data_IF_356738777525
#
_entry.id   IF_356738777525
#
_cell.length_a   1.000
_cell.length_b   1.000
_cell.length_c   1.000
_cell.angle_alpha   90.00
_cell.angle_beta   90.00
_cell.angle_gamma   90.00
#
_symmetry.space_group_name_H-M   'P 1'
#
loop_
_entity.id
_entity.type
_entity.pdbx_description
1 polymer ?
#
# COMPACT_ATOMS: atom_id res chain seq x y z
N UNK A 1 -6.96 47.02 -27.81
CA UNK A 1 -6.46 45.94 -29.05
C UNK A 1 -4.85 46.00 -28.91
N UNK A 2 -4.10 47.47 -28.69
CA UNK A 2 -2.61 46.88 -28.78
C UNK A 2 -1.98 46.32 -27.48
N UNK A 3 -2.52 46.06 -26.69
CA UNK A 3 -2.12 44.93 -25.37
C UNK A 3 -2.54 43.56 -25.34
N UNK A 4 -3.39 43.38 -26.40
CA UNK A 4 -3.87 41.74 -26.47
C UNK A 4 -2.27 40.84 -27.63
N UNK A 5 -2.22 41.70 -28.17
CA UNK A 5 -0.93 41.61 -29.26
C UNK A 5 0.11 41.41 -28.72
N UNK A 6 0.93 42.37 -27.95
CA UNK A 6 1.51 42.17 -26.70
C UNK A 6 1.54 40.74 -26.24
N UNK A 7 0.53 40.74 -25.64
CA UNK A 7 0.81 39.45 -24.89
C UNK A 7 0.53 38.14 -25.66
N UNK A 8 0.06 37.87 -26.57
CA UNK A 8 0.26 37.07 -27.64
C UNK A 8 1.65 36.31 -28.10
N UNK A 9 2.34 37.15 -28.50
CA UNK A 9 3.84 37.36 -28.81
C UNK A 9 4.91 37.20 -27.68
N UNK A 10 4.51 37.46 -26.12
CA UNK A 10 5.21 37.12 -25.33
C UNK A 10 4.82 35.47 -24.68
N UNK A 11 3.74 34.92 -24.77
CA UNK A 11 3.18 33.64 -24.91
C UNK A 11 4.17 32.82 -26.36
N UNK A 12 4.28 32.96 -27.28
CA UNK A 12 5.19 32.58 -28.26
C UNK A 12 6.22 32.07 -27.55
N UNK A 13 7.44 32.97 -27.27
CA UNK A 13 8.22 33.27 -27.25
C UNK A 13 9.05 32.05 -25.92
N UNK A 14 8.16 32.25 -25.07
CA UNK A 14 8.70 30.95 -23.96
C UNK A 14 8.62 29.69 -24.29
N UNK A 15 7.87 29.40 -25.00
CA UNK A 15 7.98 27.48 -25.86
C UNK A 15 9.29 27.14 -26.66
N UNK A 16 10.27 27.41 -26.83
CA UNK A 16 11.34 27.15 -27.55
C UNK A 16 12.85 27.16 -26.49
N UNK A 17 12.62 26.59 -25.41
CA UNK A 17 13.57 26.14 -24.93
C UNK A 17 13.36 24.88 -24.17
N UNK A 18 13.72 23.72 -24.63
CA UNK A 18 13.91 22.34 -23.72
C UNK A 18 13.99 20.77 -24.77
N UNK A 19 14.69 21.33 -25.95
CA UNK A 19 15.42 19.55 -26.58
C UNK A 19 16.58 19.43 -26.87
N UNK A 20 17.04 19.54 -26.33
CA UNK A 20 18.69 18.77 -26.40
C UNK A 20 19.09 17.82 -25.65
N UNK A 21 19.32 16.53 -25.96
CA UNK A 21 20.50 16.18 -25.47
C UNK A 21 20.67 14.69 -26.66
N UNK A 22 22.28 14.74 -27.31
CA UNK A 22 22.59 14.19 -28.59
C UNK A 22 22.85 12.69 -28.20
N UNK A 23 22.96 12.09 -28.67
CA UNK A 23 23.30 10.30 -28.86
C UNK A 23 23.37 9.85 -30.12
N UNK A 24 24.61 10.12 -30.68
CA UNK A 24 25.06 9.66 -31.78
C UNK A 24 25.60 8.29 -31.14
N UNK A 25 25.45 6.81 -32.36
CA UNK A 25 25.99 5.89 -33.11
C UNK A 25 25.67 4.96 -34.10
N UNK A 26 25.92 5.30 -35.03
CA UNK A 26 26.70 3.93 -35.84
C UNK A 26 25.65 3.24 -36.79
N UNK A 27 25.79 3.49 -38.35
CA UNK A 27 25.32 2.33 -39.37
C UNK A 27 26.28 1.06 -39.49
N UNK A 28 25.93 0.58 -40.32
CA UNK A 28 24.76 -0.34 -41.40
C UNK A 28 24.84 -1.56 -40.83
N UNK A 29 23.19 -2.32 -41.82
CA UNK A 29 23.74 -3.21 -42.83
C UNK A 29 22.29 -3.56 -42.97
N UNK A 30 21.49 -3.82 -44.27
CA UNK A 30 20.35 -4.38 -44.77
C UNK A 30 20.86 -6.30 -44.43
N UNK A 31 19.73 -7.14 -43.95
CA UNK A 31 20.03 -8.21 -44.46
C UNK A 31 18.50 -8.81 -44.20
N UNK A 32 17.94 -10.09 -45.04
CA UNK A 32 16.73 -10.91 -45.53
C UNK A 32 16.32 -12.16 -44.25
N UNK A 33 14.94 -12.28 -44.01
CA UNK A 33 14.44 -12.89 -43.10
C UNK A 33 14.73 -14.46 -42.81
N UNK A 34 15.19 -14.78 -42.19
CA UNK A 34 15.67 -16.31 -41.97
C UNK A 34 14.69 -16.96 -41.02
N UNK A 35 14.12 -17.86 -40.98
CA UNK A 35 13.07 -19.10 -40.08
C UNK A 35 13.68 -19.96 -39.40
N UNK A 36 13.64 -19.81 -38.03
CA UNK A 36 14.71 -20.17 -36.91
C UNK A 36 13.30 -21.06 -36.05
N UNK A 37 13.51 -22.82 -35.72
CA UNK A 37 11.89 -22.92 -34.90
C UNK A 37 12.20 -22.17 -33.21
N UNK A 38 11.44 -22.29 -32.72
CA UNK A 38 11.08 -21.58 -31.26
C UNK A 38 10.72 -23.21 -30.57
N UNK A 39 12.39 -23.17 -29.77
CA UNK A 39 12.10 -24.22 -28.72
C UNK A 39 11.51 -23.48 -27.36
N UNK A 40 10.51 -23.94 -27.33
CA UNK A 40 9.83 -23.83 -25.73
C UNK A 40 10.08 -24.21 -24.92
N UNK A 41 11.08 -23.57 -23.84
CA UNK A 41 11.34 -23.97 -22.23
C UNK A 41 9.54 -23.78 -21.35
N UNK A 42 9.10 -25.33 -21.56
CA UNK A 42 7.71 -24.98 -20.46
C UNK A 42 8.54 -25.16 -18.93
N UNK A 43 8.99 -24.06 -18.29
CA UNK A 43 8.96 -23.85 -17.06
C UNK A 43 8.07 -23.91 -16.33
N UNK A 44 7.62 -25.24 -15.50
CA UNK A 44 7.16 -25.64 -14.62
C UNK A 44 6.98 -24.50 -13.94
N UNK A 45 6.00 -23.73 -13.34
CA UNK A 45 5.82 -22.45 -12.38
C UNK A 45 6.48 -23.06 -10.71
N UNK A 46 7.35 -22.89 -10.28
CA UNK A 46 7.72 -23.10 -9.04
C UNK A 46 6.62 -23.03 -8.01
N UNK A 47 6.10 -23.31 -7.33
CA UNK A 47 4.89 -23.52 -6.52
C UNK A 47 5.44 -22.48 -5.30
N UNK A 48 5.32 -21.22 -4.88
CA UNK A 48 5.97 -20.25 -4.37
C UNK A 48 5.38 -20.96 -2.67
N UNK A 49 6.62 -21.39 -2.09
CA UNK A 49 6.78 -21.83 -0.23
C UNK A 49 5.92 -20.64 0.25
N UNK A 50 5.53 -20.46 0.62
CA UNK A 50 4.42 -19.35 1.49
C UNK A 50 4.86 -19.38 2.82
N UNK A 51 6.32 -18.67 2.85
CA UNK A 51 6.52 -18.44 4.27
C UNK A 51 5.75 -16.97 5.22
N UNK A 52 5.83 -17.27 5.74
CA UNK A 52 4.66 -16.42 7.05
C UNK A 52 4.86 -15.29 7.44
N UNK A 53 5.27 -13.66 6.37
CA UNK A 53 5.59 -12.81 7.61
C UNK A 53 5.00 -12.38 8.86
N UNK A 54 5.10 -12.84 9.59
CA UNK A 54 4.59 -12.81 11.25
C UNK A 54 5.88 -11.90 11.85
N UNK A 55 6.51 -10.94 11.44
CA UNK A 55 7.54 -10.51 12.25
C UNK A 55 7.10 -8.92 12.22
N UNK A 56 6.39 -8.27 13.29
CA UNK A 56 6.10 -7.07 12.99
C UNK A 56 7.18 -5.97 13.20
N UNK A 57 7.12 -4.70 12.37
CA UNK A 57 8.07 -3.64 11.68
C UNK A 57 7.84 -2.69 13.01
N UNK A 58 9.22 -1.76 12.90
CA UNK A 58 8.74 -0.99 13.98
C UNK A 58 8.05 0.21 13.42
N UNK A 59 7.28 0.89 14.54
CA UNK A 59 5.94 1.39 14.24
C UNK A 59 6.53 3.06 14.87
N UNK A 60 5.92 3.75 13.79
CA UNK A 60 6.47 5.71 14.21
C UNK A 60 4.86 6.42 14.37
N UNK A 61 4.44 7.25 14.92
CA UNK A 61 3.96 7.91 14.80
C UNK A 61 4.14 9.67 14.25
N UNK A 62 3.14 10.07 13.68
CA UNK A 62 3.56 11.49 13.31
C UNK A 62 3.50 12.82 14.23
N UNK A 63 3.76 13.96 13.99
CA UNK A 63 3.29 14.96 14.83
C UNK A 63 2.18 15.10 15.68
N UNK A 64 2.26 15.42 16.92
CA UNK A 64 0.59 15.51 17.54
C UNK A 64 -0.56 15.50 16.75
N UNK A 65 -0.50 16.69 16.31
CA UNK A 65 -1.65 17.63 15.36
C UNK A 65 -1.53 16.56 14.05
N UNK A 66 -0.98 15.37 13.67
CA UNK A 66 -1.64 14.34 12.56
C UNK A 66 -1.99 13.19 13.07
N UNK A 67 -1.61 12.83 14.10
CA UNK A 67 -2.29 11.65 14.56
C UNK A 67 -3.60 10.97 14.72
N UNK A 68 -3.97 9.81 14.17
CA UNK A 68 -4.85 9.27 14.69
C UNK A 68 -4.74 7.80 15.16
N UNK A 69 -5.79 6.94 15.63
CA UNK A 69 -6.36 6.30 16.42
C UNK A 69 -7.06 4.79 15.41
N UNK A 70 -6.41 3.78 15.46
CA UNK A 70 -7.22 2.75 15.00
C UNK A 70 -7.12 1.62 16.14
N UNK A 71 -8.33 1.05 16.06
CA UNK A 71 -8.53 -0.28 16.99
C UNK A 71 -8.22 -1.37 16.07
N UNK A 72 -7.99 -2.83 17.37
CA UNK A 72 -7.79 -4.23 16.30
C UNK A 72 -8.22 -4.77 17.53
N UNK A 73 -9.02 -6.16 17.06
CA UNK A 73 -9.97 -6.94 18.01
C UNK A 73 -9.42 -7.96 17.20
N UNK A 74 -9.86 -9.29 17.53
CA UNK A 74 -10.06 -10.65 17.34
C UNK A 74 -11.21 -11.25 17.95
N UNK A 75 -11.95 -11.62 17.64
CA UNK A 75 -13.08 -12.51 17.53
C UNK A 75 -12.92 -13.70 18.03
N UNK A 76 -12.86 -14.36 19.72
CA UNK A 76 -12.58 -15.66 20.17
C UNK A 76 -13.13 -16.82 19.33
N UNK A 77 -14.35 -16.46 18.56
CA UNK A 77 -15.25 -17.44 18.57
C UNK A 77 -14.85 -18.36 16.67
N UNK A 78 -14.75 -17.16 16.26
CA UNK A 78 -14.54 -17.01 14.40
C UNK A 78 -13.16 -16.75 14.40
N UNK A 79 -12.38 -15.64 14.79
CA UNK A 79 -10.87 -15.49 14.63
C UNK A 79 -11.10 -14.31 13.91
N UNK A 80 -12.27 -13.91 13.69
CA UNK A 80 -12.19 -12.64 12.24
C UNK A 80 -11.80 -11.70 13.55
N UNK A 81 -10.49 -10.81 12.57
CA UNK A 81 -10.09 -9.75 12.68
C UNK A 81 -10.78 -8.04 12.31
N UNK A 82 -11.13 -7.66 13.09
CA UNK A 82 -11.38 -6.29 13.02
C UNK A 82 -10.14 -5.18 13.06
N UNK A 83 -10.61 -4.50 12.10
CA UNK A 83 -9.92 -3.14 12.50
C UNK A 83 -10.75 -2.17 11.74
N UNK A 84 -10.65 -1.15 12.96
CA UNK A 84 -11.41 0.09 13.38
C UNK A 84 -10.94 1.38 12.93
N UNK A 85 -11.59 2.26 12.24
CA UNK A 85 -10.93 3.66 12.25
C UNK A 85 -11.57 4.54 13.64
N UNK A 86 -10.92 5.03 14.80
CA UNK A 86 -11.69 5.30 15.92
C UNK A 86 -11.12 7.78 15.79
N UNK A 87 -10.67 8.05 14.39
CA UNK A 87 -11.12 9.80 14.53
C UNK A 87 -9.26 9.68 15.30
N UNK A 88 -9.17 11.02 15.34
CA UNK A 88 -7.79 11.87 15.48
C UNK A 88 -7.89 12.77 15.21
N UNK A 89 -7.10 14.06 15.97
CA UNK A 89 -6.69 15.45 15.29
C UNK A 89 -6.00 15.53 13.69
N UNK A 90 -5.72 14.42 13.41
CA UNK A 90 -4.98 14.52 12.18
C UNK A 90 -6.02 13.56 10.74
N UNK A 91 -7.34 13.43 11.26
CA UNK A 91 -8.00 12.44 10.19
C UNK A 91 -8.34 13.72 9.21
N UNK A 92 -8.47 14.76 9.06
CA UNK A 92 -8.74 15.81 7.86
C UNK A 92 -7.13 16.00 6.87
N UNK A 93 -6.60 14.91 7.35
CA UNK A 93 -5.20 14.97 6.59
C UNK A 93 -4.83 13.80 6.29
N UNK A 94 -5.74 12.50 6.33
CA UNK A 94 -5.53 11.24 6.10
C UNK A 94 -5.87 11.26 4.50
N UNK A 95 -5.08 10.86 3.61
CA UNK A 95 -5.62 10.38 1.75
C UNK A 95 -6.42 9.09 2.30
N UNK A 96 -5.73 8.24 3.33
CA UNK A 96 -6.13 6.67 2.87
C UNK A 96 -5.62 5.82 4.20
N UNK A 97 -6.10 4.82 4.52
CA UNK A 97 -5.41 4.16 5.78
C UNK A 97 -5.84 2.66 5.13
N UNK A 98 -4.51 1.75 4.87
CA UNK A 98 -4.21 0.98 4.10
C UNK A 98 -4.12 -0.20 5.63
N UNK A 99 -5.19 -0.91 5.78
CA UNK A 99 -4.67 -2.58 6.48
C UNK A 99 -4.22 -3.52 5.78
N UNK A 100 -2.57 -4.40 6.25
CA UNK A 100 -2.18 -5.33 5.54
C UNK A 100 -2.92 -6.39 6.84
N UNK A 101 -3.13 -7.43 6.55
CA UNK A 101 -3.28 -8.90 7.03
C UNK A 101 -2.33 -9.86 6.42
N UNK A 102 -1.61 -9.96 7.26
CA UNK A 102 -0.14 -11.44 7.28
C UNK A 102 -0.76 -12.73 7.84
N UNK A 103 -1.76 -13.35 6.76
CA UNK A 103 -1.67 -14.73 7.94
C UNK A 103 -0.92 -16.13 8.28
N UNK A 104 -0.92 -16.57 8.84
CA UNK A 104 -0.32 -17.59 9.67
C UNK A 104 0.06 -18.84 8.39
N UNK A 105 -0.79 -18.84 7.56
CA UNK A 105 -0.43 -19.54 6.42
C UNK A 105 0.19 -19.24 5.56
N UNK A 106 0.71 -17.96 5.55
CA UNK A 106 1.47 -17.18 4.76
C UNK A 106 0.86 -16.21 3.58
N UNK A 107 -0.50 -16.50 3.74
CA UNK A 107 -1.54 -15.42 3.31
C UNK A 107 -1.39 -14.21 2.99
N UNK A 108 -1.64 -13.24 2.57
CA UNK A 108 -1.97 -11.56 2.84
C UNK A 108 -2.92 -10.71 1.80
N UNK A 109 -3.27 -10.32 3.00
CA UNK A 109 -4.76 -9.30 2.45
C UNK A 109 -4.35 -8.19 2.78
N UNK A 110 -4.92 -6.84 1.81
CA UNK A 110 -4.78 -5.64 1.94
C UNK A 110 -6.49 -5.07 2.11
N UNK A 111 -6.72 -4.14 3.31
CA UNK A 111 -8.30 -3.17 2.80
C UNK A 111 -7.69 -2.22 3.16
N UNK A 112 -8.48 -1.47 2.49
CA UNK A 112 -8.69 0.13 2.89
C UNK A 112 -9.56 0.35 3.78
N UNK A 113 -9.40 1.58 5.05
CA UNK A 113 -10.37 1.90 5.90
C UNK A 113 -10.64 3.71 5.64
N UNK A 114 -11.83 4.11 5.38
CA UNK A 114 -11.81 5.26 4.97
C UNK A 114 -11.59 5.90 6.46
N UNK A 115 -11.08 7.14 5.63
CA UNK A 115 -10.55 8.57 7.41
C UNK A 115 -12.17 9.56 7.26
N UNK A 116 -12.46 9.93 6.27
CA UNK A 116 -13.98 10.84 6.60
C UNK A 116 -15.06 9.82 6.95
N UNK A 117 -14.83 8.86 7.81
CA UNK A 117 -16.18 8.08 8.25
C UNK A 117 -15.78 7.48 9.99
N UNK A 118 -15.71 8.21 10.99
CA UNK A 118 -14.75 7.41 11.99
C UNK A 118 -15.85 6.32 12.25
N UNK A 119 -15.75 5.17 12.81
CA UNK A 119 -15.76 3.82 13.14
C UNK A 119 -16.01 2.89 12.02
N UNK A 120 -15.50 3.19 10.08
CA UNK A 120 -15.39 2.61 9.64
C UNK A 120 -14.19 1.41 10.14
N UNK A 121 -15.07 -0.01 9.35
CA UNK A 121 -13.92 -1.10 9.64
C UNK A 121 -14.31 -2.13 8.54
N UNK A 122 -12.86 -2.96 8.57
CA UNK A 122 -12.37 -3.61 7.61
C UNK A 122 -11.75 -5.23 8.53
N UNK A 123 -13.20 -6.22 8.39
CA UNK A 123 -12.64 -7.44 8.84
C UNK A 123 -11.75 -8.88 8.28
N UNK A 124 -11.03 -9.42 8.70
CA UNK A 124 -10.10 -10.76 7.92
C UNK A 124 -10.28 -11.82 8.46
N UNK A 125 -10.73 -12.30 7.59
CA UNK A 125 -11.25 -14.14 8.29
C UNK A 125 -9.53 -14.90 8.68
N UNK A 126 -9.31 -14.00 9.85
CA UNK A 126 -8.06 -14.62 10.58
C UNK A 126 -8.51 -16.15 11.43
N UNK A 127 -7.36 -16.91 11.47
CA UNK A 127 -7.58 -18.12 12.47
C UNK A 127 -7.63 -17.96 13.87
N UNK A 128 -8.65 -18.76 13.92
CA UNK A 128 -9.14 -19.26 15.74
C UNK A 128 -8.04 -19.71 16.36
N UNK A 129 -7.25 -20.22 16.12
CA UNK A 129 -6.42 -21.04 16.78
C UNK A 129 -4.74 -20.50 16.27
N UNK A 130 -4.21 -19.62 15.99
CA UNK A 130 -2.95 -18.95 14.96
C UNK A 130 -3.09 -17.30 15.39
N UNK A 131 -1.89 -16.74 15.05
CA UNK A 131 -1.31 -15.49 15.23
C UNK A 131 -1.50 -15.07 13.81
N UNK A 132 -2.25 -14.03 13.57
CA UNK A 132 -2.23 -13.23 12.33
C UNK A 132 -1.57 -11.70 12.67
N UNK A 133 -0.23 -11.22 11.86
CA UNK A 133 -0.01 -9.70 11.65
C UNK A 133 -0.80 -9.15 11.13
N UNK A 134 -1.77 -7.83 12.14
CA UNK A 134 -1.72 -6.37 11.63
C UNK A 134 -0.78 -5.08 11.67
N UNK A 135 -0.63 -4.88 9.98
CA UNK A 135 0.25 -3.69 10.10
C UNK A 135 -0.66 -2.40 9.29
N UNK A 136 -0.86 -1.48 9.91
CA UNK A 136 -1.53 -0.41 9.90
C UNK A 136 -0.62 0.96 9.44
N UNK A 137 -1.24 1.38 8.07
CA UNK A 137 -0.25 2.31 7.36
C UNK A 137 -0.99 3.24 7.21
N UNK A 138 -1.07 4.62 7.59
CA UNK A 138 -1.87 6.36 7.07
C UNK A 138 -0.76 6.86 6.46
N UNK A 139 -1.54 7.26 4.98
CA UNK A 139 -0.90 8.02 4.06
C UNK A 139 -1.67 9.36 4.09
N UNK A 140 -1.51 10.05 4.36
CA UNK A 140 -1.59 11.86 4.79
C UNK A 140 -1.30 12.42 3.78
N UNK A 141 -1.88 13.36 3.21
CA UNK A 141 -1.68 14.69 1.95
C UNK A 141 -0.60 15.39 2.09
N UNK A 142 -0.15 15.71 1.01
CA UNK A 142 0.97 16.46 1.04
C UNK A 142 2.00 16.16 1.28
N UNK A 143 2.91 17.10 2.32
CA UNK A 143 4.31 16.56 2.77
C UNK A 143 4.20 16.26 4.01
N UNK A 144 3.61 15.43 4.39
CA UNK A 144 3.26 14.69 5.71
C UNK A 144 3.90 13.77 5.30
N UNK A 145 3.43 12.85 4.78
CA UNK A 145 4.01 11.52 3.86
C UNK A 145 3.02 10.49 5.01
N UNK A 146 3.91 9.14 4.99
CA UNK A 146 3.41 7.73 5.67
C UNK A 146 3.69 7.41 6.53
N UNK A 147 3.39 7.08 7.51
CA UNK A 147 3.31 6.49 8.76
C UNK A 147 2.55 4.76 9.09
N UNK A 148 3.60 4.06 9.51
CA UNK A 148 2.96 2.95 10.41
C UNK A 148 2.41 3.06 11.51
N UNK A 149 1.59 3.15 12.09
CA UNK A 149 0.95 3.71 13.25
C UNK A 149 0.67 2.12 14.02
N UNK A 150 -0.03 0.85 13.61
CA UNK A 150 0.12 -0.21 14.71
C UNK A 150 0.87 -0.86 13.45
N UNK A 151 1.72 -2.02 14.07
CA UNK A 151 2.21 -3.04 13.50
C UNK A 151 2.35 -4.30 15.01
N UNK A 152 1.84 -5.50 14.89
CA UNK A 152 1.82 -6.47 15.57
C UNK A 152 0.71 -7.73 15.43
N UNK A 153 1.48 -8.61 16.21
CA UNK A 153 0.91 -9.94 15.89
C UNK A 153 -0.32 -9.83 16.84
N UNK A 154 -1.80 -10.46 16.31
CA UNK A 154 -3.11 -10.62 16.64
C UNK A 154 -2.68 -11.70 17.67
N UNK A 155 -3.15 -11.52 19.25
CA UNK A 155 -3.15 -13.09 20.02
C UNK A 155 -4.14 -13.75 19.56
N UNK A 156 -3.60 -14.90 19.87
CA UNK A 156 -5.59 -16.11 19.98
C UNK A 156 -6.12 -15.68 21.25
N UNK A 157 -7.34 -15.38 21.63
CA UNK A 157 -7.79 -15.24 22.79
C UNK A 157 -8.47 -16.27 23.08
N UNK A 158 -7.77 -16.58 24.27
CA UNK A 158 -8.44 -18.09 24.81
C UNK A 158 -9.30 -17.81 25.77
N UNK A 159 -10.28 -18.90 25.47
CA UNK A 159 -11.45 -18.92 25.86
C UNK A 159 -11.36 -19.49 27.30
N UNK A 160 -11.71 -18.67 28.40
CA UNK A 160 -11.71 -18.94 29.70
C UNK A 160 -12.54 -20.03 29.85
N UNK A 161 -12.31 -21.25 30.30
CA UNK A 161 -13.30 -22.54 30.32
C UNK A 161 -14.00 -21.76 31.59
N UNK A 162 -15.42 -22.02 31.60
CA UNK A 162 -16.20 -21.53 32.38
C UNK A 162 -15.99 -22.79 33.37
N UNK A 163 -15.33 -22.62 34.44
CA UNK A 163 -15.34 -23.54 35.76
C UNK A 163 -16.77 -23.91 35.90
N UNK A 164 -17.14 -25.06 36.05
CA UNK A 164 -18.56 -25.89 36.29
C UNK A 164 -18.32 -26.67 37.78
#
# INVERSE_FOLDING_TARGET
MRYVSLILVFIAAGLVICAGCTGTDSSPATQAPTVQPTVTPTSAPAEPTKNSDLVPGPTQQPESKYQVVVGVDKDTVYGTITVGFRGGMGQNYVNNIQVDCYYADGGHETKELSADKVRDTVTFDGGQKTQDRIKVTVNYEGSVGSYVIYDSLVPKKEIIPMMK
#
